data_IF_015938328562
#
_entry.id   IF_015938328562
#
_cell.length_a   1.000
_cell.length_b   1.000
_cell.length_c   1.000
_cell.angle_alpha   90.00
_cell.angle_beta   90.00
_cell.angle_gamma   90.00
#
_symmetry.space_group_name_H-M   'P 1'
#
loop_
_entity.id
_entity.type
_entity.pdbx_description
1 polymer ?
#
# COMPACT_ATOMS: atom_id res chain seq x y z
N UNK A 1 29.78 7.54 -6.83
CA UNK A 1 28.31 7.22 -6.65
C UNK A 1 27.62 7.71 -5.77
N UNK A 2 26.22 8.29 -5.74
CA UNK A 2 25.40 8.99 -5.96
C UNK A 2 24.26 8.39 -4.64
N UNK A 3 24.94 9.07 -3.14
CA UNK A 3 24.07 8.35 -2.30
C UNK A 3 22.70 8.48 -2.57
N UNK A 4 22.09 8.98 -3.06
CA UNK A 4 20.43 9.00 -3.27
C UNK A 4 19.70 7.33 -4.03
N UNK A 5 21.10 7.29 -4.91
CA UNK A 5 21.31 5.73 -5.33
C UNK A 5 20.85 4.63 -4.43
N UNK A 6 22.52 4.59 -3.12
CA UNK A 6 22.30 3.67 -3.04
C UNK A 6 21.03 3.80 -1.48
N UNK A 7 20.99 4.52 -0.96
CA UNK A 7 19.48 4.77 -0.13
C UNK A 7 18.54 4.60 -0.48
N UNK A 8 17.67 4.77 -1.93
CA UNK A 8 16.89 4.34 -2.97
C UNK A 8 16.63 2.84 -2.63
N UNK A 9 18.14 2.01 -3.08
CA UNK A 9 18.40 0.51 -3.39
C UNK A 9 17.82 -0.37 -1.73
N UNK A 10 18.87 0.39 -0.69
CA UNK A 10 18.52 0.09 0.50
C UNK A 10 17.00 0.04 0.84
N UNK A 11 16.69 1.45 0.71
CA UNK A 11 14.96 1.03 1.11
C UNK A 11 13.82 0.01 0.43
N UNK A 12 14.56 0.01 -0.89
CA UNK A 12 13.56 -1.19 -1.58
C UNK A 12 14.32 -2.69 -1.59
N UNK A 13 15.21 -2.91 -0.86
CA UNK A 13 15.82 -4.39 -0.46
C UNK A 13 15.49 -5.03 0.63
N UNK A 14 14.96 -4.04 1.57
CA UNK A 14 15.08 -4.38 3.05
C UNK A 14 13.74 -4.50 3.22
N UNK A 15 12.90 -3.75 2.37
CA UNK A 15 11.19 -3.73 2.39
C UNK A 15 10.60 -4.80 1.56
N UNK A 16 11.35 -5.81 0.90
CA UNK A 16 11.23 -7.03 -0.08
C UNK A 16 10.40 -8.61 0.67
N UNK A 17 10.42 -8.00 1.86
CA UNK A 17 10.01 -9.49 3.10
C UNK A 17 8.69 -8.83 3.56
N UNK A 18 8.64 -7.88 3.27
CA UNK A 18 7.22 -7.41 4.03
C UNK A 18 6.51 -6.74 2.53
N UNK A 19 6.40 -7.00 1.81
CA UNK A 19 5.78 -6.30 0.47
C UNK A 19 4.49 -6.76 1.09
N UNK A 20 3.91 -5.29 1.71
CA UNK A 20 2.49 -4.75 1.90
C UNK A 20 1.78 -4.40 0.62
N UNK A 21 0.56 -4.58 0.72
CA UNK A 21 -0.39 -3.44 -0.27
C UNK A 21 0.55 -2.42 -0.88
N UNK A 22 0.95 -1.51 -0.12
CA UNK A 22 0.95 0.03 -0.11
C UNK A 22 2.29 0.12 -0.63
N UNK A 23 3.10 -0.69 -0.72
CA UNK A 23 4.61 -0.57 -2.04
C UNK A 23 3.58 -1.17 -3.28
N UNK A 24 2.77 -1.85 -3.67
CA UNK A 24 1.97 -2.11 -4.93
C UNK A 24 1.63 -1.13 -5.60
N UNK A 25 0.62 -0.50 -4.60
CA UNK A 25 -0.06 0.59 -5.13
C UNK A 25 0.83 1.97 -5.15
N UNK A 26 2.04 1.90 -4.40
CA UNK A 26 2.89 3.17 -4.79
C UNK A 26 4.10 2.89 -5.65
N UNK A 27 4.01 1.63 -6.79
CA UNK A 27 4.78 1.33 -7.44
C UNK A 27 3.78 1.78 -8.79
N UNK A 28 2.56 1.29 -8.68
CA UNK A 28 2.10 2.12 -9.97
C UNK A 28 1.69 3.30 -9.92
N UNK A 29 1.54 4.11 -8.67
CA UNK A 29 1.31 5.39 -8.46
C UNK A 29 2.75 5.67 -9.17
N UNK A 30 3.49 5.25 -8.87
CA UNK A 30 4.67 6.02 -10.16
C UNK A 30 4.97 5.69 -11.15
N UNK A 31 4.38 4.64 -11.54
CA UNK A 31 4.43 4.07 -12.96
C UNK A 31 3.31 5.36 -13.85
N UNK A 32 2.07 5.39 -12.92
CA UNK A 32 1.06 6.23 -13.68
C UNK A 32 1.83 7.79 -13.87
N UNK A 33 2.13 8.09 -12.94
CA UNK A 33 2.91 9.36 -12.47
C UNK A 33 4.02 10.11 -13.55
N UNK A 34 4.60 8.72 -14.03
CA UNK A 34 5.88 9.13 -15.08
C UNK A 34 5.34 9.19 -16.61
N UNK A 35 4.20 8.59 -17.03
CA UNK A 35 3.49 8.28 -18.15
C UNK A 35 2.55 9.67 -18.49
N UNK A 36 3.71 10.19 -19.75
CA UNK A 36 3.21 11.65 -20.33
C UNK A 36 2.31 11.36 -21.47
N UNK A 37 0.91 11.70 -21.04
CA UNK A 37 0.40 11.56 -22.31
C UNK A 37 0.32 12.44 -23.70
N UNK A 38 -0.16 11.45 -24.66
CA UNK A 38 0.16 12.40 -26.11
C UNK A 38 -1.18 12.71 -26.59
N UNK A 39 -1.86 12.64 -26.07
CA UNK A 39 -3.69 13.19 -26.22
C UNK A 39 -4.78 13.59 -24.98
N UNK A 40 -5.49 14.22 -25.20
CA UNK A 40 -7.00 14.91 -24.28
C UNK A 40 -7.42 13.58 -23.70
N UNK A 41 -7.45 12.55 -24.59
CA UNK A 41 -8.13 11.15 -24.42
C UNK A 41 -7.12 10.45 -23.58
N UNK A 42 -6.32 10.29 -23.79
CA UNK A 42 -5.14 9.62 -22.82
C UNK A 42 -4.88 10.21 -21.64
N UNK A 43 -4.75 11.80 -21.25
CA UNK A 43 -5.19 12.49 -20.82
C UNK A 43 -6.04 11.97 -19.38
N UNK A 44 -7.22 12.20 -20.00
CA UNK A 44 -8.62 11.54 -19.11
C UNK A 44 -8.10 10.50 -18.37
N UNK A 45 -7.82 9.49 -19.61
CA UNK A 45 -7.86 7.94 -18.75
C UNK A 45 -6.70 8.05 -17.39
N UNK A 46 -5.30 9.13 -17.79
CA UNK A 46 -4.50 8.71 -16.56
C UNK A 46 -5.44 9.78 -15.33
N UNK A 47 -6.10 10.64 -15.60
CA UNK A 47 -7.25 11.53 -14.82
C UNK A 47 -7.79 10.21 -13.74
N UNK A 48 -8.56 9.45 -14.59
CA UNK A 48 -9.65 7.88 -14.04
C UNK A 48 -8.72 7.09 -13.33
N UNK A 49 -7.27 6.89 -13.97
CA UNK A 49 -6.37 5.86 -13.36
C UNK A 49 -5.92 6.27 -11.84
N UNK A 50 -5.69 7.89 -11.68
CA UNK A 50 -5.18 8.00 -10.60
C UNK A 50 -6.15 8.05 -9.77
N UNK A 51 -7.19 8.33 -10.22
CA UNK A 51 -8.57 8.58 -8.91
C UNK A 51 -9.00 6.65 -8.61
N UNK A 52 -9.14 5.78 -9.16
CA UNK A 52 -8.57 4.29 -8.97
C UNK A 52 -7.86 3.94 -7.79
N UNK A 53 -6.54 4.83 -7.86
CA UNK A 53 -5.82 4.28 -7.38
C UNK A 53 -5.48 4.96 -5.89
N UNK A 54 -6.58 6.03 -6.01
CA UNK A 54 -6.46 6.82 -4.84
C UNK A 54 -7.91 6.18 -4.25
N UNK A 55 -8.47 5.46 -4.46
CA UNK A 55 -9.81 4.83 -4.58
C UNK A 55 -9.17 3.60 -3.56
N UNK A 56 -8.48 2.61 -4.27
CA UNK A 56 -7.91 1.58 -3.80
C UNK A 56 -7.20 1.50 -2.35
N UNK A 57 -6.28 2.82 -2.69
CA UNK A 57 -5.20 3.21 -1.46
C UNK A 57 -6.11 3.16 -0.13
N UNK A 58 -7.24 4.02 -0.35
CA UNK A 58 -8.66 4.26 0.94
C UNK A 58 -8.85 2.79 1.16
N UNK A 59 -9.30 1.55 0.40
CA UNK A 59 -9.89 0.75 1.12
C UNK A 59 -8.45 -0.12 1.09
N UNK A 60 -7.65 -0.29 0.87
CA UNK A 60 -6.82 -0.82 1.64
C UNK A 60 -6.39 -0.39 2.87
N UNK A 61 -6.18 0.72 3.26
CA UNK A 61 -6.36 1.50 4.84
C UNK A 61 -7.72 1.03 5.73
N UNK A 62 -8.76 1.02 5.04
CA UNK A 62 -9.74 0.28 5.74
C UNK A 62 -9.60 -1.35 6.20
N UNK A 63 -9.13 -1.78 5.11
CA UNK A 63 -8.96 -3.35 5.43
C UNK A 63 -7.85 -3.32 6.71
N UNK A 64 -6.82 -2.48 6.70
CA UNK A 64 -5.88 -2.64 7.67
C UNK A 64 -6.38 -2.10 9.15
N UNK A 65 -7.04 -1.45 8.84
CA UNK A 65 -8.03 -0.85 10.43
C UNK A 65 -8.68 -2.29 10.70
N UNK A 66 -9.73 -2.36 9.72
CA UNK A 66 -10.53 -3.67 10.53
C UNK A 66 -9.70 -5.15 10.95
N UNK A 67 -8.46 -5.06 9.99
CA UNK A 67 -7.25 -6.46 10.78
C UNK A 67 -7.06 -6.25 11.91
N UNK A 68 -6.79 -5.21 12.00
CA UNK A 68 -6.23 -4.58 13.38
C UNK A 68 -7.49 -4.74 14.20
N UNK A 69 -8.42 -4.22 14.15
CA UNK A 69 -10.03 -4.71 15.06
C UNK A 69 -9.86 -5.53 15.50
N UNK A 70 -9.87 -6.75 14.50
CA UNK A 70 -10.21 -7.95 14.69
C UNK A 70 -9.08 -8.81 15.33
N UNK A 71 -7.78 -8.65 15.08
CA UNK A 71 -6.47 -9.38 15.69
C UNK A 71 -6.28 -8.84 17.42
N UNK A 72 -7.26 -7.42 17.91
CA UNK A 72 -7.11 -7.00 18.86
C UNK A 72 -8.41 -7.59 19.72
N UNK A 73 -9.33 -8.23 18.55
CA UNK A 73 -10.53 -9.00 19.55
C UNK A 73 -10.48 -10.33 19.35
N UNK A 74 -9.58 -10.99 18.62
CA UNK A 74 -9.08 -12.58 18.71
C UNK A 74 -7.88 -12.09 20.00
N UNK A 75 -7.25 -11.27 20.44
CA UNK A 75 -6.19 -11.68 21.52
C UNK A 75 -7.31 -11.48 22.72
N UNK A 76 -7.88 -10.63 22.97
CA UNK A 76 -8.76 -10.91 24.42
C UNK A 76 -9.92 -11.90 24.43
N UNK A 77 -9.97 -12.56 23.16
CA UNK A 77 -10.91 -14.15 23.38
C UNK A 77 -9.90 -15.04 23.74
N UNK A 78 -8.82 -14.97 23.21
CA UNK A 78 -7.18 -16.16 23.50
C UNK A 78 -7.14 -15.66 25.15
N UNK A 79 -7.17 -14.85 25.60
CA UNK A 79 -7.04 -14.24 27.10
C UNK A 79 -7.85 -14.67 28.02
N UNK A 80 -9.48 -14.50 27.48
CA UNK A 80 -10.59 -14.85 28.19
C UNK A 80 -10.34 -16.70 28.22
N UNK A 81 -9.99 -17.40 27.17
CA UNK A 81 -10.19 -18.79 27.61
C UNK A 81 -8.96 -19.33 28.25
N UNK A 82 -7.40 -18.62 28.16
CA UNK A 82 -6.62 -18.87 29.44
C UNK A 82 -6.96 -19.06 30.18
N UNK A 83 -7.48 -17.23 31.08
CA UNK A 83 -7.88 -17.54 32.45
C UNK A 83 -9.17 -18.28 33.01
N UNK A 84 -9.58 -18.52 31.83
CA UNK A 84 -10.41 -19.84 32.73
C UNK A 84 -10.28 -21.41 32.66
N UNK A 85 -9.43 -21.20 32.30
CA UNK A 85 -8.90 -22.98 32.26
C UNK A 85 -7.86 -23.39 33.39
#
# INVERSE_FOLDING_TARGET
MSLNKDWNRFLLDESLDDRNIFTYLQGLQEIISNIKPKSITEERRLALARQHLKEARRSARRMQNELQVLEERLNILEESLNEGS
#
